data_IF_421686926741
#
_entry.id   IF_421686926741
#
_cell.length_a   1.000
_cell.length_b   1.000
_cell.length_c   1.000
_cell.angle_alpha   90.00
_cell.angle_beta   90.00
_cell.angle_gamma   90.00
#
_symmetry.space_group_name_H-M   'P 1'
#
loop_
_entity.id
_entity.type
_entity.pdbx_description
1 polymer ?
#
# COMPACT_ATOMS: atom_id res chain seq x y z
N UNK A 1 -1.79 6.88 10.37
CA UNK A 1 -0.55 6.54 9.82
C UNK A 1 0.41 6.35 10.79
N UNK A 2 1.04 5.51 11.11
CA UNK A 2 1.60 5.20 12.15
C UNK A 2 3.47 5.86 11.66
N UNK A 3 4.75 6.13 12.15
CA UNK A 3 5.82 6.27 11.90
C UNK A 3 6.52 5.02 10.62
N UNK A 4 6.33 3.84 11.77
CA UNK A 4 6.86 2.68 10.91
C UNK A 4 6.45 2.82 9.31
N UNK A 5 5.09 2.97 9.35
CA UNK A 5 4.46 2.54 7.89
C UNK A 5 4.82 4.43 6.77
N UNK A 6 4.88 5.44 7.90
CA UNK A 6 5.18 6.23 6.84
C UNK A 6 7.31 6.45 6.46
N UNK A 7 7.91 5.70 6.80
CA UNK A 7 9.42 5.15 6.74
C UNK A 7 9.64 4.10 5.98
N UNK A 8 8.65 3.10 5.63
CA UNK A 8 8.05 1.65 5.24
C UNK A 8 7.89 2.56 3.51
N UNK A 9 6.91 3.31 3.23
CA UNK A 9 6.51 3.83 2.14
C UNK A 9 7.64 4.71 1.61
N UNK A 10 8.22 5.84 2.37
CA UNK A 10 9.86 6.38 1.86
C UNK A 10 10.54 5.15 1.39
N UNK A 11 10.81 4.26 2.18
CA UNK A 11 12.10 3.40 1.50
C UNK A 11 11.61 2.70 0.32
N UNK A 12 9.89 2.72 -0.02
CA UNK A 12 9.40 1.65 -0.85
C UNK A 12 9.37 2.98 -2.25
N UNK A 13 9.60 4.28 -1.75
CA UNK A 13 9.62 5.32 -2.90
C UNK A 13 8.28 5.58 -3.59
N UNK A 14 7.49 5.61 -2.72
CA UNK A 14 6.02 5.62 -2.41
C UNK A 14 5.90 7.23 -2.53
N UNK A 15 5.20 8.14 -3.37
CA UNK A 15 4.82 9.62 -3.55
C UNK A 15 3.88 10.10 -1.84
N UNK A 16 4.17 9.84 -0.62
CA UNK A 16 4.10 9.92 0.22
C UNK A 16 3.52 11.57 0.63
N UNK A 17 3.91 12.65 -0.18
CA UNK A 17 3.66 13.81 -0.20
C UNK A 17 2.05 13.83 -0.44
N UNK A 18 1.63 13.44 -1.66
CA UNK A 18 0.40 12.70 -2.20
C UNK A 18 -0.61 12.37 -1.63
N UNK A 19 -1.61 12.71 -2.03
CA UNK A 19 -3.11 12.35 -1.26
C UNK A 19 -3.12 10.39 -1.51
N UNK A 20 -2.75 10.65 -2.66
CA UNK A 20 -2.75 9.07 -3.06
C UNK A 20 -1.37 8.11 -1.84
N UNK A 21 -0.44 8.90 -1.86
CA UNK A 21 0.39 8.03 -0.99
C UNK A 21 -0.07 8.18 1.10
N UNK A 22 -1.17 8.78 1.33
CA UNK A 22 -1.84 9.06 2.36
C UNK A 22 -2.30 7.64 2.48
N UNK A 23 -3.32 7.63 1.46
CA UNK A 23 -4.46 6.39 1.50
C UNK A 23 -3.74 5.06 1.00
N UNK A 24 -2.83 5.42 0.49
CA UNK A 24 -1.48 4.18 0.30
C UNK A 24 -1.18 3.48 2.10
N UNK A 25 -0.86 4.47 2.87
CA UNK A 25 -0.44 4.12 3.79
C UNK A 25 -1.43 3.61 5.52
N UNK A 26 -2.52 4.79 4.71
CA UNK A 26 -3.67 4.04 5.73
C UNK A 26 -4.74 2.41 4.91
N UNK A 27 -4.38 2.57 4.20
CA UNK A 27 -4.83 0.81 3.60
C UNK A 27 -3.81 -0.30 3.81
N UNK A 28 -2.49 0.42 4.15
CA UNK A 28 -1.72 -0.85 4.90
C UNK A 28 -1.96 -0.91 6.07
N UNK A 29 -2.43 0.04 6.96
CA UNK A 29 -2.80 -0.40 7.91
C UNK A 29 -4.09 -1.02 8.57
N UNK A 30 -4.99 -0.98 7.66
CA UNK A 30 -6.30 -1.26 7.96
C UNK A 30 -5.83 -3.54 7.39
N UNK A 31 -5.04 -3.57 6.27
CA UNK A 31 -4.30 -4.79 6.62
C UNK A 31 -3.87 -5.16 7.24
N UNK A 32 -2.60 -4.55 7.61
CA UNK A 32 -2.22 -5.13 9.13
C UNK A 32 -3.28 -5.65 10.18
N UNK A 33 -4.31 -4.35 10.45
CA UNK A 33 -5.24 -4.89 11.46
C UNK A 33 -6.02 -6.29 10.82
N UNK A 34 -6.56 -5.96 9.97
CA UNK A 34 -7.63 -7.79 9.37
C UNK A 34 -6.44 -8.80 9.26
N UNK A 35 -5.52 -8.36 8.74
CA UNK A 35 -4.33 -9.87 9.19
C UNK A 35 -4.02 -10.38 10.77
N UNK A 36 -3.92 -8.91 11.35
CA UNK A 36 -3.66 -9.60 12.88
C UNK A 36 -5.15 -10.35 13.30
N UNK A 37 -6.36 -9.83 12.89
CA UNK A 37 -8.16 -10.40 13.50
C UNK A 37 -7.75 -11.99 12.66
N UNK A 38 -6.81 -12.36 11.60
CA UNK A 38 -7.17 -13.64 10.63
C UNK A 38 -8.08 -13.39 9.76
N UNK A 39 -8.84 -12.19 9.01
CA UNK A 39 -10.13 -11.37 8.28
C UNK A 39 -9.48 -11.54 7.21
N UNK A 40 -10.02 -12.01 5.80
CA UNK A 40 -10.28 -11.54 4.84
C UNK A 40 -10.40 -10.26 4.18
N UNK A 41 -9.08 -9.83 3.49
CA UNK A 41 -9.34 -8.60 3.27
C UNK A 41 -9.82 -8.20 1.77
N UNK A 42 -10.99 -7.61 1.73
CA UNK A 42 -11.45 -7.04 0.31
C UNK A 42 -11.05 -5.37 -0.03
N UNK A 43 -10.60 -5.27 -1.05
CA UNK A 43 -9.96 -4.34 -1.56
C UNK A 43 -11.30 -3.13 -1.69
N UNK A 44 -12.41 -3.79 -2.17
CA UNK A 44 -13.89 -3.05 -2.23
C UNK A 44 -13.74 -2.25 -0.65
N UNK A 45 -14.15 -2.59 0.50
CA UNK A 45 -14.22 -3.32 2.15
C UNK A 45 -13.37 -1.56 2.11
N UNK A 46 -11.84 -1.53 2.22
CA UNK A 46 -11.19 -1.07 2.14
C UNK A 46 -11.49 0.81 1.29
N UNK A 47 -11.72 -0.15 0.38
CA UNK A 47 -11.60 1.41 -0.54
C UNK A 47 -13.00 2.27 -0.17
N UNK A 48 -13.70 1.34 0.66
CA UNK A 48 -15.31 1.78 1.40
C UNK A 48 -14.63 2.45 2.33
N UNK A 49 -13.86 2.38 3.66
CA UNK A 49 -13.13 2.21 4.83
C UNK A 49 -12.62 3.79 4.54
N UNK A 50 -11.36 3.77 3.61
CA UNK A 50 -10.76 4.93 2.86
C UNK A 50 -11.56 6.35 2.67
N UNK A 51 -13.01 5.60 2.02
CA UNK A 51 -14.19 6.66 1.02
C UNK A 51 -14.53 7.58 2.67
N UNK A 52 -14.80 7.00 3.49
CA UNK A 52 -15.43 7.41 4.78
C UNK A 52 -14.18 8.33 5.25
N UNK A 53 -13.12 8.14 5.75
CA UNK A 53 -12.51 8.56 6.71
C UNK A 53 -11.62 9.39 5.86
N UNK A 54 -11.72 9.62 4.95
CA UNK A 54 -10.56 10.91 3.94
C UNK A 54 -11.68 11.88 3.36
N UNK A 55 -13.35 11.46 3.67
CA UNK A 55 -14.25 12.09 2.65
C UNK A 55 -13.97 12.37 1.33
N UNK A 56 -14.00 11.54 0.72
CA UNK A 56 -14.31 10.92 -0.70
C UNK A 56 -14.62 10.44 -1.11
N UNK A 57 -15.05 9.75 -2.65
CA UNK A 57 -15.76 8.75 -3.24
C UNK A 57 -14.66 7.46 -3.26
N UNK A 58 -15.67 5.71 -3.27
CA UNK A 58 -15.24 5.00 -3.19
C UNK A 58 -13.96 5.41 -4.56
N UNK A 59 -14.67 5.57 -6.04
CA UNK A 59 -14.13 5.47 -6.97
C UNK A 59 -12.62 6.64 -6.83
N UNK A 60 -12.81 7.62 -6.08
CA UNK A 60 -11.52 8.56 -6.09
C UNK A 60 -10.29 7.84 -5.24
N UNK A 61 -11.29 6.94 -4.38
CA UNK A 61 -9.92 5.88 -3.56
C UNK A 61 -8.88 5.28 -4.36
N UNK A 62 -9.79 4.39 -5.14
CA UNK A 62 -9.36 3.60 -5.87
C UNK A 62 -8.64 3.95 -7.01
N UNK A 63 -8.66 5.32 -7.72
CA UNK A 63 -8.04 5.96 -8.60
C UNK A 63 -6.74 6.47 -7.98
N UNK A 64 -6.96 6.69 -6.37
CA UNK A 64 -5.47 7.49 -6.20
C UNK A 64 -4.82 6.25 -5.46
N UNK A 65 -4.97 5.22 -5.17
CA UNK A 65 -4.34 3.93 -4.78
C UNK A 65 -3.97 3.37 -5.87
N UNK A 66 -4.26 3.05 -7.46
CA UNK A 66 -3.82 2.92 -8.58
C UNK A 66 -2.67 3.41 -8.83
N UNK A 67 -3.24 5.37 -8.84
CA UNK A 67 -1.92 5.88 -9.45
C UNK A 67 -0.81 6.33 -8.51
N UNK A 68 -1.09 5.63 -6.91
CA UNK A 68 0.36 5.78 -6.13
C UNK A 68 1.37 4.71 -6.36
N UNK A 69 0.45 3.62 -6.54
CA UNK A 69 0.93 1.97 -7.34
C UNK A 69 2.03 2.50 -8.69
N UNK A 70 1.12 2.93 -9.67
CA UNK A 70 2.15 3.23 -10.35
C UNK A 70 3.14 4.17 -10.56
N UNK A 71 3.40 4.93 -9.86
CA UNK A 71 4.37 5.69 -9.49
C UNK A 71 5.43 5.23 -8.85
N UNK A 72 5.05 4.47 -7.81
CA UNK A 72 5.89 3.58 -7.17
C UNK A 72 6.58 2.37 -7.90
N UNK A 73 6.24 2.05 -8.84
CA UNK A 73 6.64 1.18 -10.09
C UNK A 73 7.69 1.87 -11.31
N UNK A 74 6.98 2.41 -12.05
CA UNK A 74 7.55 3.29 -12.57
C UNK A 74 7.90 4.32 -12.59
N UNK A 75 7.98 5.32 -11.43
CA UNK A 75 8.38 6.56 -11.25
C UNK A 75 9.57 6.87 -9.95
N UNK A 76 9.97 6.08 -9.31
CA UNK A 76 10.29 5.76 -8.84
C UNK A 76 11.74 6.18 -8.60
N UNK A 77 12.47 6.55 -9.83
CA UNK A 77 13.87 7.34 -10.38
C UNK A 77 14.65 6.38 -10.88
N UNK A 78 14.45 4.86 -10.57
CA UNK A 78 15.17 3.96 -11.37
C UNK A 78 14.23 2.91 -11.57
N UNK A 79 13.89 2.03 -12.36
CA UNK A 79 13.15 1.21 -13.19
C UNK A 79 13.74 0.06 -13.44
N UNK A 80 13.51 -1.14 -12.95
CA UNK A 80 12.32 -1.33 -12.20
C UNK A 80 13.04 -0.80 -10.46
N UNK A 81 12.07 -0.21 -9.98
CA UNK A 81 11.86 -0.08 -7.84
C UNK A 81 12.82 -1.04 -7.58
N UNK A 82 14.41 -1.12 -6.81
CA UNK A 82 14.54 -2.22 -6.48
C UNK A 82 14.46 -2.66 -5.06
N UNK A 83 13.67 -1.42 -4.02
CA UNK A 83 13.34 -2.07 -3.22
C UNK A 83 12.13 -2.37 -3.50
N UNK A 84 11.38 -2.32 -4.42
CA UNK A 84 9.72 -3.26 -4.83
C UNK A 84 10.17 -4.50 -5.37
N UNK A 85 11.13 -4.48 -6.02
CA UNK A 85 11.95 -5.25 -7.20
C UNK A 85 12.52 -6.63 -5.30
N UNK A 86 13.22 -6.03 -4.97
CA UNK A 86 13.16 -6.80 -3.32
C UNK A 86 12.08 -7.94 -2.77
N UNK A 87 10.76 -6.65 -2.80
CA UNK A 87 9.42 -7.36 -2.09
C UNK A 87 9.06 -7.97 -2.76
N UNK A 88 8.82 -7.98 -3.88
CA UNK A 88 8.73 -9.14 -5.15
C UNK A 88 9.47 -10.37 -5.08
N UNK A 89 10.59 -10.80 -5.17
CA UNK A 89 10.76 -11.81 -4.59
C UNK A 89 10.79 -12.76 -3.27
N UNK A 90 10.82 -11.52 -1.95
CA UNK A 90 10.43 -12.08 -1.03
C UNK A 90 8.83 -12.85 -0.73
N UNK A 91 7.94 -12.08 -1.59
CA UNK A 91 6.69 -13.00 -1.26
C UNK A 91 5.85 -13.25 -2.47
N UNK A 92 7.34 -13.59 -3.47
CA UNK A 92 6.87 -14.70 -5.10
C UNK A 92 5.95 -13.53 -6.02
N UNK A 93 5.86 -12.91 -5.99
CA UNK A 93 4.92 -11.85 -7.06
C UNK A 93 5.38 -11.87 -8.62
N UNK A 94 4.77 -12.18 -9.24
CA UNK A 94 4.39 -12.18 -10.90
C UNK A 94 4.65 -10.91 -11.15
N UNK A 95 3.40 -10.23 -10.74
CA UNK A 95 2.47 -9.10 -11.43
C UNK A 95 1.99 -7.96 -10.02
N UNK A 96 2.74 -6.88 -9.93
CA UNK A 96 1.90 -5.66 -8.45
C UNK A 96 0.47 -5.41 -9.46
N UNK A 97 -0.44 -5.95 -8.04
CA UNK A 97 -1.39 -5.13 -7.78
C UNK A 97 -1.75 -4.16 -6.33
N UNK A 98 -2.28 -3.25 -6.48
CA UNK A 98 -2.93 -2.14 -5.38
C UNK A 98 -2.90 -3.37 -3.88
N UNK A 99 -3.49 -4.90 -4.88
CA UNK A 99 -4.12 -5.81 -3.25
C UNK A 99 -2.73 -6.30 -2.81
N UNK A 100 -1.96 -6.58 -3.80
CA UNK A 100 -0.43 -7.75 -3.75
C UNK A 100 0.24 -6.96 -2.79
N UNK A 101 0.29 -5.41 -3.51
CA UNK A 101 1.82 -4.28 -2.93
C UNK A 101 0.97 -4.01 -1.00
N UNK A 102 -0.43 -4.01 -0.77
CA UNK A 102 -0.93 -3.48 0.53
C UNK A 102 -0.42 -5.00 1.51
N UNK A 103 -0.91 -5.80 1.08
CA UNK A 103 -0.52 -7.80 1.95
C UNK A 103 0.79 -7.59 1.72
N UNK A 104 2.13 -7.79 0.75
CA UNK A 104 2.90 -8.04 0.89
C UNK A 104 3.54 -6.91 2.13
N UNK A 105 3.35 -6.14 1.66
CA UNK A 105 3.70 -4.43 2.87
C UNK A 105 3.20 -4.50 4.12
N UNK A 106 2.12 -5.03 4.44
CA UNK A 106 1.57 -5.12 6.01
C UNK A 106 2.09 -6.53 6.76
N UNK A 107 2.47 -7.85 5.23
CA UNK A 107 3.22 -8.66 6.05
C UNK A 107 4.73 -8.43 6.66
N UNK A 108 5.13 -7.56 6.38
CA UNK A 108 6.58 -7.25 5.94
C UNK A 108 6.55 -6.47 7.56
N UNK A 109 5.62 -5.19 7.77
CA UNK A 109 5.68 -4.39 8.93
C UNK A 109 5.28 -5.46 9.95
N UNK A 110 4.21 -6.23 9.85
CA UNK A 110 4.11 -7.06 10.67
C UNK A 110 5.30 -7.96 11.26
N UNK A 111 6.26 -8.36 10.37
CA UNK A 111 7.02 -9.33 10.66
C UNK A 111 8.24 -8.70 11.28
N UNK A 112 8.37 -7.20 11.42
CA UNK A 112 9.63 -6.19 12.48
C UNK A 112 8.91 -6.51 14.21
N UNK A 113 7.78 -6.53 14.23
CA UNK A 113 7.62 -6.58 15.51
C UNK A 113 8.41 -8.41 15.90
#
# INVERSE_FOLDING_TARGET
MQQKTYDFLIQMRVPVITFGGELMGEAIEIFMDKLAHHQFVSLSDVECTLADKFNCSRGSADRRLRRAMEMTEFRAGEYPNPELEKLRVEFRIDTWSVKKFLYAAARRLMSYE
#
